data_IF_617885684285
#
_entry.id   IF_617885684285
#
_cell.length_a   1.000
_cell.length_b   1.000
_cell.length_c   1.000
_cell.angle_alpha   90.00
_cell.angle_beta   90.00
_cell.angle_gamma   90.00
#
_symmetry.space_group_name_H-M   'P 1'
#
loop_
_entity.id
_entity.type
_entity.pdbx_description
1 polymer ?
#
# COMPACT_ATOMS: atom_id res chain seq x y z
N UNK A 1 3.59 13.56 -5.04
CA UNK A 1 2.52 12.66 -5.30
C UNK A 1 1.39 12.70 -5.31
N UNK A 2 0.56 13.10 -6.52
CA UNK A 2 -0.64 13.54 -6.98
C UNK A 2 -1.62 12.28 -5.36
N UNK A 3 -2.28 13.42 -4.97
CA UNK A 3 -3.40 12.85 -4.25
C UNK A 3 -4.41 11.98 -5.08
N UNK A 4 -3.79 10.37 -4.75
CA UNK A 4 -5.09 9.80 -5.39
C UNK A 4 -6.25 9.98 -5.40
N UNK A 5 -6.68 9.74 -6.79
CA UNK A 5 -8.43 10.09 -6.53
C UNK A 5 -9.12 8.98 -5.41
N UNK A 6 -9.67 9.81 -4.63
CA UNK A 6 -10.58 8.93 -3.90
C UNK A 6 -11.86 8.49 -4.28
N UNK A 7 -12.00 6.80 -4.55
CA UNK A 7 -13.03 6.50 -4.78
C UNK A 7 -14.15 6.76 -3.83
N UNK A 8 -15.40 7.07 -4.51
CA UNK A 8 -17.11 6.90 -4.14
C UNK A 8 -17.70 6.30 -4.02
N UNK A 9 -18.54 5.57 -4.19
CA UNK A 9 -19.23 4.74 -3.91
C UNK A 9 -20.34 5.12 -3.67
N UNK A 10 -21.28 5.01 -4.44
CA UNK A 10 -22.95 5.66 -4.33
C UNK A 10 -24.19 4.87 -4.46
N UNK A 11 -23.95 4.14 -2.86
CA UNK A 11 -24.92 2.91 -2.97
C UNK A 11 -25.65 3.21 -1.73
N UNK A 12 -27.38 2.71 -1.39
CA UNK A 12 -27.66 3.05 0.30
C UNK A 12 -27.33 1.80 1.05
N UNK A 13 -26.39 0.85 0.78
CA UNK A 13 -25.41 -0.07 2.07
C UNK A 13 -24.18 0.26 2.21
N UNK A 14 -24.14 1.56 2.04
CA UNK A 14 -22.80 1.99 1.96
C UNK A 14 -23.05 3.65 3.07
N UNK A 15 -22.28 3.23 4.05
CA UNK A 15 -22.46 4.80 4.83
C UNK A 15 -20.98 5.48 5.35
N UNK A 16 -21.05 6.61 5.13
CA UNK A 16 -19.53 7.47 5.46
C UNK A 16 -19.23 7.95 6.60
N UNK A 17 -18.68 7.47 7.57
CA UNK A 17 -18.42 8.58 8.91
C UNK A 17 -17.19 8.92 8.95
N UNK A 18 -17.52 9.72 10.06
CA UNK A 18 -16.15 10.27 10.08
C UNK A 18 -14.64 9.63 10.54
N UNK A 19 -14.90 8.31 10.97
CA UNK A 19 -13.85 7.80 11.42
C UNK A 19 -13.71 6.26 10.48
N UNK A 20 -15.11 6.05 10.26
CA UNK A 20 -15.00 4.73 9.31
C UNK A 20 -16.03 4.52 8.08
N UNK A 21 -15.78 3.53 7.40
CA UNK A 21 -16.75 3.22 6.42
C UNK A 21 -17.82 1.91 6.64
N UNK A 22 -18.90 2.05 6.48
CA UNK A 22 -19.63 1.14 6.42
C UNK A 22 -20.33 0.34 5.53
N UNK A 23 -20.06 -0.83 5.37
CA UNK A 23 -21.12 -1.53 4.21
C UNK A 23 -21.52 -2.50 4.70
N UNK A 24 -22.96 -2.95 3.83
CA UNK A 24 -23.54 -4.28 3.70
C UNK A 24 -23.66 -4.81 2.97
N UNK A 25 -23.06 -6.12 2.58
CA UNK A 25 -23.19 -6.90 1.68
C UNK A 25 -23.62 -8.41 1.77
N UNK A 26 -24.22 -9.31 0.76
CA UNK A 26 -25.13 -10.62 0.96
C UNK A 26 -23.56 -11.15 1.04
N UNK A 27 -22.89 -12.11 2.08
CA UNK A 27 -22.30 -13.20 1.60
C UNK A 27 -23.29 -14.46 1.91
N UNK A 28 -22.69 -15.14 0.49
CA UNK A 28 -23.76 -16.59 -0.09
C UNK A 28 -23.48 -17.31 1.09
N UNK A 29 -22.76 -17.46 1.44
CA UNK A 29 -21.72 -19.02 2.43
C UNK A 29 -22.05 -18.85 3.78
N UNK A 30 -22.36 -17.55 4.55
CA UNK A 30 -22.41 -17.88 6.06
C UNK A 30 -22.65 -16.73 6.41
N UNK A 31 -23.71 -16.26 7.39
CA UNK A 31 -23.81 -14.75 8.11
C UNK A 31 -22.62 -14.12 8.93
N UNK A 32 -22.00 -13.68 8.04
CA UNK A 32 -21.53 -12.68 8.68
C UNK A 32 -21.58 -11.00 9.86
N UNK A 33 -21.61 -10.45 10.43
CA UNK A 33 -21.84 -9.18 11.33
C UNK A 33 -20.65 -8.30 10.40
N UNK A 34 -20.71 -7.49 9.92
CA UNK A 34 -19.85 -6.07 9.85
C UNK A 34 -19.25 -5.55 10.72
N UNK A 35 -18.20 -5.59 10.98
CA UNK A 35 -17.59 -4.60 12.00
C UNK A 35 -17.05 -3.35 11.30
N UNK A 36 -17.40 -1.91 11.29
CA UNK A 36 -17.09 -1.49 10.45
C UNK A 36 -15.12 -0.99 10.37
N UNK A 37 -14.95 -0.22 8.83
CA UNK A 37 -13.54 -0.46 9.19
C UNK A 37 -13.10 1.00 9.53
N UNK A 38 -11.85 1.07 10.25
CA UNK A 38 -10.65 2.13 10.27
C UNK A 38 -10.78 3.09 9.29
N UNK A 39 -10.90 3.87 9.33
CA UNK A 39 -10.30 4.81 7.81
C UNK A 39 -8.68 5.53 8.13
N UNK A 40 -8.46 5.88 9.22
CA UNK A 40 -7.09 6.12 10.37
C UNK A 40 -6.47 5.24 9.59
N UNK A 41 -5.29 5.51 8.78
CA UNK A 41 -3.86 5.03 7.92
C UNK A 41 -2.66 5.24 9.61
N UNK A 42 -2.51 4.10 10.15
CA UNK A 42 -1.47 4.22 11.08
C UNK A 42 0.21 4.38 11.12
N UNK A 43 0.72 5.09 11.46
CA UNK A 43 2.22 4.58 11.21
C UNK A 43 2.30 2.86 11.89
N UNK A 44 3.19 2.81 10.92
CA UNK A 44 3.69 1.66 10.88
C UNK A 44 5.05 1.19 11.10
N UNK A 45 5.27 0.76 12.32
CA UNK A 45 7.00 0.00 12.32
C UNK A 45 6.75 -1.18 11.81
N UNK A 46 7.79 -1.81 10.96
CA UNK A 46 8.18 -3.04 10.66
C UNK A 46 9.58 -3.91 11.02
N UNK A 47 9.00 -5.31 11.81
CA UNK A 47 10.34 -5.66 12.62
C UNK A 47 10.77 -7.01 11.46
N UNK A 48 12.07 -7.15 10.71
CA UNK A 48 12.40 -8.03 10.06
C UNK A 48 13.12 -9.28 10.25
N UNK A 49 12.89 -10.23 10.48
CA UNK A 49 14.08 -11.40 10.63
C UNK A 49 14.78 -11.61 9.52
N UNK A 50 15.61 -11.79 9.67
CA UNK A 50 16.58 -11.47 8.61
C UNK A 50 17.03 -9.95 7.36
N UNK A 51 16.75 -9.16 8.65
CA UNK A 51 16.41 -7.80 8.07
C UNK A 51 18.17 -7.89 7.12
N UNK A 52 19.30 -8.38 7.46
CA UNK A 52 20.52 -7.99 6.53
C UNK A 52 20.38 -9.14 5.26
N UNK A 53 19.60 -9.93 5.02
CA UNK A 53 19.40 -10.99 4.31
C UNK A 53 19.56 -10.09 2.72
N UNK A 54 19.17 -10.48 1.61
CA UNK A 54 18.90 -10.57 0.29
C UNK A 54 17.67 -9.42 0.23
N UNK A 55 16.43 -10.28 0.90
CA UNK A 55 15.53 -9.92 0.73
C UNK A 55 15.13 -8.46 1.94
N UNK A 56 15.51 -8.31 3.26
CA UNK A 56 15.67 -7.29 3.85
C UNK A 56 16.26 -6.31 3.42
N UNK A 57 17.59 -6.17 2.87
CA UNK A 57 18.43 -5.24 2.65
C UNK A 57 17.80 -4.53 1.16
N UNK A 58 17.45 -5.31 0.15
CA UNK A 58 16.59 -5.14 -0.91
C UNK A 58 15.18 -4.28 -0.75
N UNK A 59 14.24 -4.93 0.37
CA UNK A 59 13.67 -4.16 1.09
C UNK A 59 13.85 -2.62 1.31
N UNK A 60 15.06 -2.69 2.47
CA UNK A 60 14.96 -1.34 2.98
C UNK A 60 15.53 -0.31 1.87
N UNK A 61 16.36 -1.08 1.03
CA UNK A 61 16.46 -0.17 -0.13
C UNK A 61 15.71 0.68 -1.14
N UNK A 62 14.63 0.01 -1.32
CA UNK A 62 13.60 0.17 -2.28
C UNK A 62 12.75 1.42 -1.48
N UNK A 63 12.51 1.24 0.25
CA UNK A 63 11.68 2.24 0.87
C UNK A 63 12.36 3.31 1.30
N UNK A 64 14.07 3.25 1.08
CA UNK A 64 14.50 4.44 1.29
C UNK A 64 15.10 5.14 -0.04
N UNK A 65 15.21 4.66 -0.90
CA UNK A 65 15.67 4.93 -2.08
C UNK A 65 13.99 5.66 -2.90
N UNK A 66 13.05 5.26 -2.61
CA UNK A 66 11.78 6.00 -3.43
C UNK A 66 11.16 7.39 -3.13
N UNK A 67 11.04 7.52 -1.61
CA UNK A 67 11.20 9.04 -1.50
C UNK A 67 12.04 9.84 -1.78
N UNK A 68 13.62 9.50 -1.95
CA UNK A 68 14.79 10.25 -1.99
C UNK A 68 14.34 10.86 -3.60
N UNK A 69 13.57 9.64 -4.41
CA UNK A 69 14.08 9.89 -6.08
C UNK A 69 15.34 9.48 -6.74
N UNK A 70 15.82 8.52 -6.10
CA UNK A 70 16.96 8.54 -6.28
C UNK A 70 16.98 7.31 -8.27
N UNK A 71 18.14 8.25 -8.65
CA UNK A 71 18.17 7.61 -10.07
C UNK A 71 19.53 6.53 -10.53
N UNK A 72 19.66 6.25 -11.64
CA UNK A 72 21.37 5.43 -11.51
C UNK A 72 21.28 5.59 -12.78
N UNK A 73 22.46 5.61 -13.61
CA UNK A 73 22.60 5.30 -15.25
C UNK A 73 23.01 3.99 -15.12
N UNK A 74 22.47 3.24 -16.54
CA UNK A 74 22.64 1.70 -17.02
C UNK A 74 22.55 1.72 -18.01
N UNK A 75 22.91 0.51 -18.98
CA UNK A 75 23.58 0.40 -20.12
C UNK A 75 22.08 0.65 -20.87
N UNK A 76 21.42 0.41 -20.70
CA UNK A 76 19.93 1.15 -21.51
C UNK A 76 19.41 2.42 -21.24
N UNK A 77 20.06 3.53 -20.00
CA UNK A 77 19.55 4.50 -19.64
C UNK A 77 19.42 5.02 -18.63
N UNK A 78 18.71 5.61 -17.78
CA UNK A 78 18.69 6.08 -16.26
C UNK A 78 17.57 5.73 -16.25
N UNK A 79 17.87 4.86 -14.78
CA UNK A 79 16.46 4.39 -14.16
C UNK A 79 16.15 4.97 -13.26
N UNK A 80 15.24 5.39 -12.59
CA UNK A 80 14.29 6.00 -11.80
C UNK A 80 14.27 4.88 -10.21
N UNK A 81 13.86 5.38 -9.02
CA UNK A 81 13.66 4.16 -8.29
C UNK A 81 11.32 4.06 -8.69
N UNK A 82 11.01 2.82 -8.35
CA UNK A 82 9.67 2.93 -8.22
C UNK A 82 9.77 1.50 -7.33
N UNK A 83 8.38 1.32 -6.90
CA UNK A 83 7.85 0.03 -6.40
C UNK A 83 6.88 -0.78 -7.49
N UNK A 84 7.57 -0.96 -9.05
CA UNK A 84 7.04 -2.18 -9.84
C UNK A 84 7.27 -3.62 -8.82
N UNK A 85 6.50 -4.69 -9.67
CA UNK A 85 6.30 -5.60 -9.02
C UNK A 85 5.64 -5.87 -7.37
N UNK A 86 5.03 -4.84 -7.00
CA UNK A 86 4.22 -4.29 -5.75
C UNK A 86 2.54 -4.30 -6.22
N UNK A 87 1.44 -5.41 -5.78
CA UNK A 87 0.63 -4.93 -5.93
C UNK A 87 -0.16 -3.75 -5.22
N UNK A 88 0.06 -3.24 -4.25
CA UNK A 88 -0.40 -2.04 -3.94
C UNK A 88 -0.17 -0.87 -4.25
N UNK A 89 1.20 -0.28 -4.45
CA UNK A 89 1.42 0.60 -5.05
C UNK A 89 1.59 0.94 -6.52
N UNK A 90 1.42 -0.33 -7.40
CA UNK A 90 1.84 -0.04 -8.49
C UNK A 90 0.51 -1.19 -9.54
N UNK A 91 -0.24 -1.79 -8.48
CA UNK A 91 -1.82 -2.44 -9.14
C UNK A 91 -2.53 -2.02 -9.41
N UNK A 92 -3.80 -1.89 -10.28
CA UNK A 92 -4.82 -1.10 -11.03
C UNK A 92 -5.79 -2.36 -10.44
N UNK A 93 -6.79 -1.83 -10.56
CA UNK A 93 -8.04 -2.89 -10.58
C UNK A 93 -9.09 -2.06 -11.32
N UNK A 94 -10.20 -3.06 -12.27
CA UNK A 94 -11.66 -2.66 -12.54
C UNK A 94 -12.43 -2.48 -11.60
N UNK A 95 -13.24 -1.16 -12.12
CA UNK A 95 -14.59 -0.88 -11.00
C UNK A 95 -15.40 -1.19 -12.06
N UNK A 96 -15.13 -1.53 -13.59
CA UNK A 96 -16.21 -1.69 -14.15
C UNK A 96 -16.59 -0.49 -15.30
N UNK A 97 -17.77 -0.62 -16.44
CA UNK A 97 -17.93 0.54 -17.37
C UNK A 97 -18.08 1.59 -17.12
N UNK A 98 -17.41 2.60 -17.64
CA UNK A 98 -18.52 4.08 -17.39
C UNK A 98 -19.18 4.35 -18.13
N UNK A 99 -20.03 5.61 -18.29
CA UNK A 99 -21.78 6.20 -19.24
C UNK A 99 -20.86 5.99 -20.91
N UNK A 100 -20.09 5.88 -21.11
CA UNK A 100 -19.62 5.18 -22.59
C UNK A 100 -19.58 3.63 -22.73
N UNK A 101 -19.55 3.02 -21.31
CA UNK A 101 -19.10 1.75 -21.71
C UNK A 101 -17.67 1.30 -22.22
N UNK A 102 -16.79 1.98 -21.56
CA UNK A 102 -15.28 2.00 -21.21
C UNK A 102 -14.69 1.64 -20.06
N UNK A 103 -14.08 0.57 -19.94
CA UNK A 103 -13.67 0.01 -18.35
C UNK A 103 -13.05 0.64 -17.65
N UNK A 104 -12.97 1.13 -16.67
CA UNK A 104 -11.99 2.47 -15.79
C UNK A 104 -11.44 1.69 -14.90
N UNK A 105 -10.28 1.81 -14.69
CA UNK A 105 -9.35 1.04 -13.93
C UNK A 105 -8.41 2.12 -13.19
N UNK A 106 -8.49 2.19 -11.50
CA UNK A 106 -8.00 2.74 -11.07
C UNK A 106 -7.10 2.24 -9.73
N UNK A 107 -6.06 3.01 -9.32
CA UNK A 107 -4.91 2.18 -8.37
C UNK A 107 -5.41 1.60 -7.20
N UNK A 108 -5.18 0.06 -6.73
CA UNK A 108 -5.46 -0.35 -5.68
C UNK A 108 -6.04 0.28 -4.45
N UNK A 109 -4.35 0.78 -4.47
CA UNK A 109 -4.44 1.99 -2.92
C UNK A 109 -5.01 3.05 -3.18
N UNK A 110 -6.57 3.54 -4.24
CA UNK A 110 -7.14 3.85 -4.28
C UNK A 110 -8.43 3.48 -3.62
N UNK A 111 -8.86 2.15 -3.29
CA UNK A 111 -10.07 1.61 -2.98
C UNK A 111 -10.71 1.70 -1.42
N UNK A 112 -9.44 1.95 -0.43
CA UNK A 112 -9.75 1.98 0.95
C UNK A 112 -7.86 2.62 1.14
N UNK A 113 -8.39 3.85 2.28
CA UNK A 113 -7.11 4.03 3.33
C UNK A 113 -6.01 2.96 2.71
N UNK A 114 -4.78 3.23 2.69
CA UNK A 114 -3.63 1.93 3.11
C UNK A 114 -2.86 3.10 3.35
N UNK A 115 -1.33 1.57 3.70
CA UNK A 115 -0.14 2.41 4.26
C UNK A 115 0.63 2.52 3.27
N UNK A 116 1.51 3.35 3.10
CA UNK A 116 2.43 3.72 1.48
C UNK A 116 3.83 2.84 2.09
N UNK A 117 4.47 2.39 1.16
CA UNK A 117 5.39 1.44 1.42
C UNK A 117 6.81 2.63 1.80
N UNK A 118 6.79 4.23 1.83
CA UNK A 118 7.56 5.42 1.77
C UNK A 118 7.24 5.49 3.42
N UNK A 119 5.69 5.13 4.09
CA UNK A 119 5.86 5.57 5.26
C UNK A 119 5.88 4.16 6.63
N UNK A 120 6.44 3.67 5.78
CA UNK A 120 7.33 2.50 7.03
C UNK A 120 8.28 2.47 7.82
N UNK A 121 8.43 2.64 9.05
CA UNK A 121 9.68 2.45 9.31
C UNK A 121 10.50 1.05 9.94
N UNK A 122 11.55 0.45 9.64
CA UNK A 122 12.02 -0.57 9.94
C UNK A 122 13.22 -0.41 11.46
N UNK A 123 12.84 -1.27 12.00
CA UNK A 123 13.79 -1.68 13.23
C UNK A 123 14.51 -2.99 13.01
N UNK A 124 15.85 -3.36 13.54
CA UNK A 124 16.30 -4.09 13.47
C UNK A 124 15.68 -4.93 14.52
N UNK A 125 14.77 -6.03 14.66
CA UNK A 125 14.83 -6.82 15.78
C UNK A 125 16.10 -7.68 16.28
N UNK A 126 16.00 -8.43 17.48
CA UNK A 126 17.39 -9.11 17.84
C UNK A 126 17.88 -9.66 16.60
N UNK A 127 19.03 -9.17 16.36
CA UNK A 127 19.55 -9.63 14.87
C UNK A 127 20.69 -10.50 15.89
N UNK A 128 20.57 -12.01 15.60
CA UNK A 128 21.35 -13.50 16.43
C UNK A 128 22.54 -12.77 15.64
N UNK A 129 23.31 -11.91 14.70
CA UNK A 129 24.45 -11.55 14.28
C UNK A 129 25.27 -9.99 15.00
N UNK A 130 24.37 -9.69 15.59
CA UNK A 130 24.87 -8.70 16.71
C UNK A 130 25.17 -7.36 16.07
N UNK A 131 24.40 -7.07 14.78
CA UNK A 131 24.49 -6.02 14.22
C UNK A 131 23.70 -4.72 15.18
N UNK A 132 24.39 -3.42 15.41
CA UNK A 132 23.66 -2.12 15.59
C UNK A 132 22.89 -2.01 15.35
N UNK A 133 21.43 -1.58 16.31
CA UNK A 133 20.10 -1.31 16.30
C UNK A 133 20.09 -0.05 15.12
N UNK A 134 19.99 0.08 13.82
CA UNK A 134 19.58 1.10 12.96
C UNK A 134 17.97 0.91 12.98
N UNK A 135 17.37 2.45 13.63
CA UNK A 135 16.18 2.69 12.79
C UNK A 135 15.99 3.33 11.51
N UNK A 136 15.83 2.96 10.64
CA UNK A 136 15.89 3.23 9.73
C UNK A 136 14.18 3.66 8.90
#
# INVERSE_FOLDING_TARGET
>A
MEAAAQVIVESPDVVYGPEAIEAQWEDWTTRVSPEGGDLKVPRLGVMLVGWGGNNGSTLTAAVLANPLRLSWPTRSGRKETNYHGSLTPAGTVSLGLDAGGQEVFVPFSALLPMVAPNDLAFDAGADPQGHPRLSV
#
